data_IF_591869067707
#
_entry.id   IF_591869067707
#
_cell.length_a   1.000
_cell.length_b   1.000
_cell.length_c   1.000
_cell.angle_alpha   90.00
_cell.angle_beta   90.00
_cell.angle_gamma   90.00
#
_symmetry.space_group_name_H-M   'P 1'
#
loop_
_entity.id
_entity.type
_entity.pdbx_description
1 polymer ?
#
# COMPACT_ATOMS: atom_id res chain seq x y z
N UNK A 1 -12.18 10.66 12.70
CA UNK A 1 -11.32 10.19 13.50
C UNK A 1 -11.46 8.73 13.17
N UNK A 2 -9.91 8.46 12.45
CA UNK A 2 -10.15 6.48 12.49
C UNK A 2 -9.15 6.12 13.17
N UNK A 3 -9.23 4.69 13.59
CA UNK A 3 -8.10 3.65 14.47
C UNK A 3 -6.72 4.13 13.95
N UNK A 4 -5.79 3.57 14.36
CA UNK A 4 -4.95 4.10 14.21
C UNK A 4 -4.30 2.49 13.14
N UNK A 5 -4.43 1.59 13.39
CA UNK A 5 -4.86 0.13 12.56
C UNK A 5 -5.51 0.26 11.16
N UNK A 6 -6.19 1.08 11.04
CA UNK A 6 -7.06 1.62 9.98
C UNK A 6 -6.32 2.69 8.62
N UNK A 7 -5.71 3.41 9.45
CA UNK A 7 -5.09 4.30 8.91
C UNK A 7 -3.93 3.84 8.62
N UNK A 8 -2.90 2.71 9.23
CA UNK A 8 -1.93 1.58 8.95
C UNK A 8 -2.42 1.16 7.77
N UNK A 9 -2.98 0.96 7.54
CA UNK A 9 -3.94 -0.23 6.84
C UNK A 9 -3.82 0.91 5.18
N UNK A 10 -4.66 1.85 5.47
CA UNK A 10 -4.70 2.68 4.37
C UNK A 10 -3.63 3.42 3.73
N UNK A 11 -2.69 3.62 4.85
CA UNK A 11 -1.41 4.12 4.08
C UNK A 11 -0.32 3.11 3.31
N UNK A 12 -0.60 1.73 4.03
CA UNK A 12 0.08 0.77 3.61
C UNK A 12 -0.27 0.28 1.92
N UNK A 13 -1.47 -0.12 1.75
CA UNK A 13 -2.42 0.27 0.79
C UNK A 13 -2.07 1.50 -0.42
N UNK A 14 -1.98 2.26 -0.18
CA UNK A 14 -1.19 3.83 -1.03
C UNK A 14 0.40 3.51 -1.38
N UNK A 15 0.94 2.86 -0.11
CA UNK A 15 1.96 3.02 -0.87
C UNK A 15 2.39 1.59 -1.70
N UNK A 16 1.76 0.20 -1.26
CA UNK A 16 1.40 -0.74 -2.03
C UNK A 16 1.09 -0.48 -3.53
N UNK A 17 0.31 0.60 -3.99
CA UNK A 17 -0.49 1.00 -5.06
C UNK A 17 0.12 1.75 -6.37
N UNK A 18 1.46 2.81 -5.32
CA UNK A 18 2.38 3.28 -6.17
C UNK A 18 3.29 2.11 -6.37
N UNK A 19 3.94 1.30 -5.60
CA UNK A 19 4.65 0.35 -6.04
C UNK A 19 4.39 -0.49 -7.24
N UNK A 20 2.67 -1.04 -7.01
CA UNK A 20 2.28 -1.68 -8.29
C UNK A 20 1.98 -1.03 -9.89
N UNK A 21 2.13 0.37 -9.47
CA UNK A 21 1.61 1.51 -10.38
C UNK A 21 3.37 1.44 -11.33
N UNK A 22 4.49 0.69 -10.73
CA UNK A 22 5.56 0.94 -11.55
C UNK A 22 5.83 -0.85 -12.22
N UNK A 23 5.05 -1.80 -11.69
CA UNK A 23 5.48 -2.75 -12.08
C UNK A 23 5.21 -3.06 -14.23
N UNK A 24 5.60 -4.41 -14.52
CA UNK A 24 5.58 -4.54 -15.88
C UNK A 24 4.12 -4.43 -16.89
N UNK A 25 3.27 -4.91 -15.71
CA UNK A 25 2.39 -5.07 -15.89
C UNK A 25 1.25 -4.08 -16.76
N UNK A 26 1.79 -3.12 -15.30
CA UNK A 26 0.69 -1.16 -15.71
C UNK A 26 1.81 -0.82 -16.02
N UNK A 27 2.50 -0.83 -16.26
CA UNK A 27 3.75 0.35 -17.76
C UNK A 27 3.11 -0.66 -18.84
N UNK A 28 3.08 -1.87 -19.38
CA UNK A 28 2.49 -2.48 -20.29
C UNK A 28 1.41 -2.36 -21.19
N UNK A 29 0.31 -1.21 -20.17
CA UNK A 29 -0.64 -1.43 -20.62
C UNK A 29 -0.82 -0.23 -22.06
N UNK A 30 -1.71 -0.59 -22.88
CA UNK A 30 -1.95 0.06 -24.19
C UNK A 30 -3.13 0.87 -24.16
N UNK A 31 -3.38 2.23 -23.92
CA UNK A 31 -4.87 2.75 -24.09
C UNK A 31 -4.56 3.30 -25.17
N UNK A 32 -5.90 3.05 -25.59
CA UNK A 32 -6.97 4.04 -26.89
C UNK A 32 -6.13 5.30 -27.07
N UNK A 33 -5.90 5.49 -28.17
CA UNK A 33 -5.45 6.99 -28.28
C UNK A 33 -6.81 7.92 -28.09
N UNK A 34 -6.31 9.27 -27.36
CA UNK A 34 -7.12 10.47 -26.84
C UNK A 34 -7.92 9.90 -25.62
N UNK A 35 -7.76 8.72 -24.67
CA UNK A 35 -8.38 9.19 -23.39
C UNK A 35 -7.44 9.93 -22.47
N UNK A 36 -8.33 10.66 -21.65
CA UNK A 36 -7.54 11.89 -20.61
C UNK A 36 -6.82 11.05 -19.93
N UNK A 37 -6.37 11.69 -19.16
CA UNK A 37 -5.34 11.25 -17.85
C UNK A 37 -6.19 11.18 -16.70
N UNK A 38 -6.97 11.69 -16.66
CA UNK A 38 -8.25 10.62 -15.55
C UNK A 38 -8.97 9.70 -15.72
N UNK A 39 -9.25 9.21 -17.21
CA UNK A 39 -10.02 8.11 -17.07
C UNK A 39 -8.84 7.22 -17.49
N UNK A 40 -7.72 7.48 -17.96
CA UNK A 40 -5.96 6.08 -18.04
C UNK A 40 -5.79 6.08 -16.27
N UNK A 41 -5.55 7.22 -15.39
CA UNK A 41 -5.45 6.85 -14.13
C UNK A 41 -6.69 6.32 -13.61
N UNK A 42 -7.89 6.41 -13.74
CA UNK A 42 -8.93 5.69 -12.84
C UNK A 42 -8.76 3.96 -13.26
N UNK A 43 -8.79 3.84 -14.75
CA UNK A 43 -8.69 2.26 -15.58
C UNK A 43 -7.73 1.94 -14.81
N UNK A 44 -5.93 1.95 -14.96
CA UNK A 44 -4.95 1.64 -13.69
C UNK A 44 -5.48 1.58 -12.38
N UNK A 45 -6.22 1.92 -11.72
CA UNK A 45 -6.56 1.71 -10.56
C UNK A 45 -7.33 1.02 -10.04
N UNK A 46 -8.04 0.57 -11.12
CA UNK A 46 -9.69 -0.46 -11.10
C UNK A 46 -8.62 -1.69 -11.85
N UNK A 47 -7.73 -1.67 -13.13
CA UNK A 47 -7.09 -2.80 -13.37
C UNK A 47 -6.33 -3.35 -12.25
N UNK A 48 -5.50 -2.42 -11.27
CA UNK A 48 -5.05 -3.36 -10.35
C UNK A 48 -5.55 -3.67 -8.54
N UNK A 49 -6.95 -3.34 -8.99
CA UNK A 49 -7.50 -3.58 -7.84
C UNK A 49 -8.58 -4.96 -7.89
N UNK A 50 -9.38 -5.25 -6.51
CA UNK A 50 -10.52 -6.16 -6.53
C UNK A 50 -11.32 -6.16 -8.02
N UNK A 51 -11.41 -5.34 -8.15
CA UNK A 51 -12.56 -5.02 -9.33
C UNK A 51 -12.37 -4.43 -10.60
N UNK A 52 -11.20 -5.53 -10.80
CA UNK A 52 -10.55 -5.57 -12.18
C UNK A 52 -11.69 -5.79 -13.54
N UNK A 53 -12.61 -6.63 -13.26
CA UNK A 53 -13.38 -6.88 -13.86
C UNK A 53 -14.40 -5.53 -14.78
N UNK A 54 -14.52 -4.71 -14.07
CA UNK A 54 -15.01 -3.67 -14.36
C UNK A 54 -14.53 -2.78 -15.17
N UNK A 55 -13.23 -2.85 -15.82
CA UNK A 55 -12.33 -2.52 -17.10
C UNK A 55 -11.54 -3.56 -17.84
N UNK A 56 -11.96 -4.75 -17.41
CA UNK A 56 -11.54 -6.20 -18.47
C UNK A 56 -12.56 -7.19 -19.21
N UNK A 57 -14.35 -6.36 -18.51
CA UNK A 57 -15.36 -7.13 -19.04
C UNK A 57 -15.41 -6.77 -20.65
N UNK A 58 -16.37 -7.76 -21.14
CA UNK A 58 -16.52 -7.70 -22.75
C UNK A 58 -17.60 -6.04 -23.43
N UNK A 59 -17.16 -5.53 -23.89
CA UNK A 59 -17.62 -3.84 -23.91
C UNK A 59 -16.76 -2.92 -22.80
N UNK A 60 -16.39 -3.23 -22.40
CA UNK A 60 -15.84 -2.23 -21.22
C UNK A 60 -13.95 -1.57 -21.30
N UNK A 61 -13.36 -2.94 -21.94
CA UNK A 61 -12.24 -2.54 -22.15
C UNK A 61 -11.74 -2.13 -23.23
N UNK A 62 -12.58 -2.56 -24.59
CA UNK A 62 -12.43 -1.51 -25.76
C UNK A 62 -12.70 0.00 -25.92
N UNK A 63 -13.29 -0.01 -24.38
CA UNK A 63 -13.72 1.72 -24.62
C UNK A 63 -11.69 2.55 -24.24
N UNK A 64 -11.29 1.88 -23.76
CA UNK A 64 -9.45 1.82 -22.45
C UNK A 64 -8.62 1.40 -23.01
N UNK A 65 -8.52 0.44 -24.04
CA UNK A 65 -7.37 -0.51 -23.69
C UNK A 65 -7.41 -1.01 -25.61
N UNK A 66 -6.19 -0.85 -26.37
CA UNK A 66 -6.50 -1.19 -27.50
C UNK A 66 -6.12 -2.49 -27.75
N UNK A 67 -5.36 -3.36 -26.60
CA UNK A 67 -5.39 -4.65 -26.47
C UNK A 67 -5.89 -5.54 -25.26
N UNK A 68 -6.64 -5.89 -24.64
CA UNK A 68 -7.18 -6.75 -23.45
C UNK A 68 -5.90 -6.74 -22.71
N UNK A 69 -5.72 -6.29 -21.88
CA UNK A 69 -4.88 -6.33 -20.66
C UNK A 69 -4.89 -8.33 -20.05
N UNK A 70 -4.04 -8.93 -19.88
CA UNK A 70 -3.92 -9.69 -19.09
C UNK A 70 -4.66 -9.40 -17.77
N UNK A 71 -5.14 -10.25 -16.82
CA UNK A 71 -5.41 -9.81 -15.03
C UNK A 71 -4.18 -10.04 -14.65
N UNK A 72 -3.96 -9.09 -13.63
CA UNK A 72 -3.08 -8.93 -12.68
C UNK A 72 -3.54 -9.45 -11.63
N UNK A 73 -2.86 -11.00 -11.54
CA UNK A 73 -3.42 -12.02 -10.40
C UNK A 73 -2.69 -11.47 -9.23
N UNK A 74 -3.09 -11.95 -8.23
CA UNK A 74 -2.60 -12.09 -7.01
C UNK A 74 -1.47 -12.64 -6.71
N UNK A 75 -0.38 -13.25 -6.68
CA UNK A 75 0.40 -13.80 -6.95
C UNK A 75 1.37 -13.30 -7.84
N UNK A 76 0.94 -12.41 -8.91
CA UNK A 76 1.86 -11.76 -9.68
C UNK A 76 2.19 -10.25 -8.61
N UNK A 77 0.75 -9.58 -8.23
CA UNK A 77 0.97 -8.31 -7.23
C UNK A 77 1.94 -8.33 -6.15
N UNK A 78 1.94 -9.89 -5.46
CA UNK A 78 2.45 -10.68 -4.13
C UNK A 78 4.08 -10.36 -4.58
N UNK A 79 4.14 -10.98 -5.91
CA UNK A 79 5.77 -11.71 -6.29
C UNK A 79 6.71 -9.76 -6.34
N UNK A 80 5.71 -8.85 -6.78
CA UNK A 80 6.05 -7.34 -6.97
C UNK A 80 6.16 -6.58 -6.36
N UNK A 81 5.58 -6.59 -4.97
CA UNK A 81 5.11 -5.96 -3.78
C UNK A 81 6.41 -6.49 -2.92
N UNK A 82 7.27 -7.77 -2.98
CA UNK A 82 7.97 -8.24 -2.44
C UNK A 82 9.43 -7.55 -2.83
N UNK A 83 9.32 -6.68 -3.43
CA UNK A 83 10.74 -6.52 -4.13
C UNK A 83 10.72 -4.54 -3.34
N UNK A 84 9.53 -4.40 -2.55
CA UNK A 84 9.73 -2.69 -2.18
C UNK A 84 9.54 -3.26 -1.13
N UNK A 85 11.10 -2.75 -0.30
CA UNK A 85 12.12 -3.13 1.45
C UNK A 85 12.42 -1.90 1.55
N UNK A 86 12.84 -1.90 2.97
CA UNK A 86 13.34 -0.50 3.51
C UNK A 86 12.31 0.54 2.86
N UNK A 87 11.23 0.49 3.39
CA UNK A 87 9.56 1.55 3.68
C UNK A 87 9.93 1.94 5.10
N UNK A 88 9.83 3.25 4.87
CA UNK A 88 9.88 4.12 6.24
C UNK A 88 8.46 4.04 6.72
N UNK A 89 7.86 4.14 8.07
CA UNK A 89 6.76 4.57 8.60
C UNK A 89 7.27 5.56 9.91
N UNK A 90 6.29 6.70 9.43
CA UNK A 90 6.56 7.69 10.53
C UNK A 90 4.95 7.54 10.92
N UNK A 91 4.33 8.09 12.71
CA UNK A 91 3.62 7.99 12.81
C UNK A 91 3.63 9.26 13.72
N UNK A 92 2.30 9.79 14.20
CA UNK A 92 2.33 11.43 14.71
C UNK A 92 2.03 10.95 16.32
N UNK A 93 1.24 9.37 16.58
CA UNK A 93 1.34 9.51 18.01
C UNK A 93 1.62 8.04 17.92
N UNK A 94 1.50 7.37 19.45
CA UNK A 94 1.96 6.50 19.58
C UNK A 94 1.10 4.74 18.82
N UNK A 95 1.49 3.86 18.69
CA UNK A 95 1.05 2.66 18.31
C UNK A 95 0.21 1.66 19.64
N UNK A 96 -1.22 1.78 19.50
CA UNK A 96 -1.61 0.95 20.54
C UNK A 96 -1.28 -0.53 20.25
N UNK A 97 -1.49 -1.14 19.24
CA UNK A 97 -1.59 -2.56 19.63
C UNK A 97 -0.37 -2.68 18.22
N UNK A 98 0.42 -4.36 18.73
CA UNK A 98 1.78 -4.48 17.67
C UNK A 98 0.70 -4.96 16.00
N UNK A 99 -0.68 -5.18 15.87
CA UNK A 99 -1.30 -5.71 14.46
C UNK A 99 -1.00 -4.44 13.80
N UNK A 100 -0.83 -3.05 14.23
CA UNK A 100 -0.14 -2.41 13.22
C UNK A 100 1.28 -2.11 12.77
N UNK A 101 2.16 -2.89 13.96
CA UNK A 101 3.52 -3.14 12.98
C UNK A 101 3.31 -4.96 12.17
N UNK A 102 2.71 -5.98 12.15
CA UNK A 102 2.31 -6.55 11.54
C UNK A 102 1.76 -5.78 10.27
N UNK A 103 0.73 -4.91 10.10
CA UNK A 103 0.41 -4.65 8.62
C UNK A 103 1.73 -3.85 7.95
N UNK A 104 1.97 -2.89 8.52
CA UNK A 104 3.20 -2.05 8.11
C UNK A 104 4.80 -2.95 7.27
N UNK A 105 4.68 -4.55 7.95
CA UNK A 105 5.61 -5.37 7.87
C UNK A 105 5.07 -5.70 6.29
N UNK A 106 4.09 -6.22 6.36
CA UNK A 106 3.25 -6.25 4.65
C UNK A 106 3.88 -6.04 3.71
N UNK A 107 3.67 -4.39 3.85
CA UNK A 107 4.40 -3.01 3.00
C UNK A 107 5.57 -3.13 3.16
N UNK A 108 6.26 -3.63 3.13
CA UNK A 108 7.62 -3.59 3.38
C UNK A 108 8.54 -2.78 4.29
N UNK A 109 7.70 -2.64 5.20
CA UNK A 109 8.09 -1.51 5.97
C UNK A 109 9.19 -2.05 6.93
N UNK A 110 10.61 -1.54 7.38
CA UNK A 110 11.80 -1.62 7.84
C UNK A 110 12.19 -0.89 9.02
N UNK A 111 11.84 0.41 8.92
CA UNK A 111 12.23 1.40 9.82
C UNK A 111 10.70 2.39 10.29
N UNK A 112 10.78 2.48 11.57
CA UNK A 112 9.35 3.23 11.92
C UNK A 112 9.77 4.36 12.76
N UNK A 113 8.94 5.60 12.89
CA UNK A 113 9.21 6.33 13.76
C UNK A 113 7.97 6.97 14.79
N UNK A 114 8.39 6.71 16.04
CA UNK A 114 6.77 6.84 16.44
C UNK A 114 7.27 7.66 17.75
N UNK A 115 6.09 8.50 18.49
CA UNK A 115 6.50 8.87 20.03
C UNK A 115 6.82 7.93 20.81
N UNK A 116 6.03 6.92 21.26
CA UNK A 116 5.93 5.96 22.16
C UNK A 116 4.92 6.77 23.08
N UNK A 117 4.99 5.58 24.76
CA UNK A 117 4.31 6.24 25.54
C UNK A 117 2.68 5.12 25.45
N UNK A 118 2.59 4.37 24.74
CA UNK A 118 1.50 3.40 24.91
C UNK A 118 2.17 2.11 26.33
N UNK A 119 1.02 1.76 26.69
CA UNK A 119 0.89 1.13 27.67
C UNK A 119 1.50 -0.69 27.39
N UNK A 120 1.25 -0.85 25.59
CA UNK A 120 1.19 -1.73 25.23
C UNK A 120 3.06 -1.41 24.28
N UNK A 121 3.78 -0.69 24.62
CA UNK A 121 4.78 -0.35 23.75
C UNK A 121 5.77 -1.52 23.83
N UNK A 122 5.92 -2.51 24.83
CA UNK A 122 6.57 -3.68 24.90
C UNK A 122 6.09 -4.64 23.97
N UNK A 123 4.74 -4.94 23.73
CA UNK A 123 4.42 -5.62 22.81
C UNK A 123 4.67 -5.18 21.21
N UNK A 124 4.53 -4.05 20.98
CA UNK A 124 5.02 -3.28 19.64
C UNK A 124 6.32 -3.14 19.68
N UNK A 125 7.20 -3.69 20.29
CA UNK A 125 8.86 -3.43 20.48
C UNK A 125 9.03 -4.86 19.98
N UNK A 126 8.35 -6.01 20.72
CA UNK A 126 8.74 -7.47 20.38
C UNK A 126 8.08 -7.91 19.05
N UNK A 127 7.10 -7.07 18.81
CA UNK A 127 6.99 -7.27 16.94
C UNK A 127 7.81 -6.66 15.95
N UNK A 128 8.30 -5.50 16.32
CA UNK A 128 9.55 -5.07 15.60
C UNK A 128 10.61 -6.05 15.49
N UNK A 129 11.26 -6.70 16.67
CA UNK A 129 12.21 -7.73 16.57
C UNK A 129 12.24 -9.11 16.04
N UNK A 130 11.16 -9.65 15.92
CA UNK A 130 10.45 -10.50 15.28
C UNK A 130 10.84 -10.14 13.54
N UNK A 131 10.51 -8.97 13.34
CA UNK A 131 11.04 -9.03 11.91
C UNK A 131 12.28 -8.20 12.02
N UNK A 132 13.28 -7.75 12.34
CA UNK A 132 13.74 -7.20 12.50
C UNK A 132 13.87 -5.73 11.84
N UNK A 133 12.80 -5.04 12.33
CA UNK A 133 13.01 -3.74 11.91
C UNK A 133 13.13 -2.71 13.07
N UNK A 134 13.54 -1.69 12.37
CA UNK A 134 14.14 -0.47 13.42
C UNK A 134 12.94 0.34 13.80
N UNK A 135 13.18 0.56 15.34
CA UNK A 135 12.19 1.26 15.68
C UNK A 135 12.53 2.51 16.57
N UNK A 136 12.39 3.99 16.30
CA UNK A 136 12.85 5.01 17.10
C UNK A 136 11.41 5.47 17.82
N UNK A 137 11.63 6.06 18.75
CA UNK A 137 11.26 6.87 19.68
C UNK A 137 11.12 7.62 19.99
N UNK A 138 10.83 9.14 19.00
CA UNK A 138 10.81 10.60 19.13
C UNK A 138 10.72 10.94 20.50
N UNK A 139 9.55 10.76 21.22
CA UNK A 139 9.32 11.86 22.44
C UNK A 139 8.13 12.45 21.88
N UNK A 140 8.24 13.32 20.21
CA UNK A 140 7.30 13.86 20.20
C UNK A 140 6.03 13.59 19.48
N UNK A 141 4.53 13.98 20.15
CA UNK A 141 3.95 13.93 20.07
C UNK A 141 2.92 15.24 18.90
N UNK A 142 2.70 14.90 17.82
CA UNK A 142 2.54 15.18 16.75
C UNK A 142 1.35 15.46 16.19
N UNK A 143 0.23 15.25 17.18
CA UNK A 143 -1.41 14.47 17.06
C UNK A 143 -2.20 16.09 17.86
N UNK A 144 -2.79 16.52 16.80
CA UNK A 144 -3.83 17.88 17.16
C UNK A 144 -5.22 17.10 17.19
N UNK A 145 -5.63 17.44 18.25
CA UNK A 145 -7.25 17.17 17.84
C UNK A 145 -7.53 18.31 18.96
#
# INVERSE_FOLDING_TARGET
>A
QQSRIHCTRLAGQKADNWWLRQSPQVMGLQFVDGLGRADRDNAIDVYMGDEYEDVLRDGEWQKRFKVKPEVFTAEEKKAWLAGNQNVTLGSDAFFPFFDNIERAHKSGVKYIAQPGGSVRDSDVIACCDKYDMVMAFTGIRLFHH
#
